data_IF_041555019117
#
_entry.id   IF_041555019117
#
_cell.length_a   1.000
_cell.length_b   1.000
_cell.length_c   1.000
_cell.angle_alpha   90.00
_cell.angle_beta   90.00
_cell.angle_gamma   90.00
#
_symmetry.space_group_name_H-M   'P 1'
#
loop_
_entity.id
_entity.type
_entity.pdbx_description
1 polymer ?
#
# COMPACT_ATOMS: atom_id res chain seq x y z
N UNK A 1 -10.40 -1.73 -19.08
CA UNK A 1 -10.81 -2.75 -18.66
C UNK A 1 -10.77 -3.04 -17.37
N UNK A 2 -11.60 -2.92 -16.17
CA UNK A 2 -11.34 -3.05 -14.79
C UNK A 2 -10.68 -4.17 -14.48
N UNK A 3 -9.68 -3.71 -13.89
CA UNK A 3 -8.94 -5.02 -12.79
C UNK A 3 -9.20 -5.02 -11.57
N UNK A 4 -9.51 -6.44 -11.10
CA UNK A 4 -9.87 -6.50 -9.19
C UNK A 4 -8.69 -6.65 -8.80
N UNK A 5 -7.67 -7.34 -10.16
CA UNK A 5 -6.46 -7.97 -8.90
C UNK A 5 -5.49 -6.73 -8.97
N UNK A 6 -5.30 -6.11 -9.61
CA UNK A 6 -4.83 -4.70 -9.29
C UNK A 6 -4.56 -3.84 -8.24
N UNK A 7 -6.04 -3.97 -7.66
CA UNK A 7 -6.15 -3.50 -6.35
C UNK A 7 -6.91 -1.81 -6.97
N UNK A 8 -6.80 -1.18 -5.95
CA UNK A 8 -7.30 0.36 -6.36
C UNK A 8 -6.49 1.73 -5.91
N UNK A 9 -6.66 2.91 -7.11
CA UNK A 9 -6.12 3.90 -6.79
C UNK A 9 -6.99 4.85 -5.80
N UNK A 10 -6.40 5.38 -4.81
CA UNK A 10 -7.04 6.17 -3.81
C UNK A 10 -6.22 7.57 -4.36
N UNK A 11 -7.02 8.77 -4.88
CA UNK A 11 -6.59 10.17 -4.67
C UNK A 11 -6.14 10.60 -3.84
N UNK A 12 -5.04 11.30 -3.79
CA UNK A 12 -4.44 12.65 -2.31
C UNK A 12 -3.06 13.09 -3.31
N UNK A 13 -3.37 14.27 -2.57
CA UNK A 13 -1.89 14.71 -2.97
C UNK A 13 -0.68 14.14 -2.76
N UNK A 14 0.27 14.17 -3.47
CA UNK A 14 2.05 14.19 -3.20
C UNK A 14 2.13 14.37 -1.96
N UNK A 15 2.69 14.10 -0.82
CA UNK A 15 2.88 14.51 0.23
C UNK A 15 2.30 14.04 1.50
N UNK A 16 1.21 13.74 1.28
CA UNK A 16 0.13 13.13 2.05
C UNK A 16 0.13 12.02 2.66
N UNK A 17 -0.21 11.68 3.94
CA UNK A 17 0.62 10.98 4.98
C UNK A 17 -0.11 9.40 4.83
N UNK A 18 0.46 8.19 4.44
CA UNK A 18 -0.46 7.06 4.10
C UNK A 18 0.05 6.71 6.06
N UNK A 19 -1.26 5.70 5.97
CA UNK A 19 -1.40 4.72 7.16
C UNK A 19 -1.95 3.87 7.36
N UNK A 20 -1.34 2.84 8.14
CA UNK A 20 -1.87 1.26 7.95
C UNK A 20 -3.69 1.18 8.47
N UNK A 21 -3.90 0.64 7.79
CA UNK A 21 -5.43 0.30 7.78
C UNK A 21 -5.91 -0.73 9.51
N UNK A 22 -5.27 -1.23 9.54
CA UNK A 22 -5.29 -2.68 10.43
C UNK A 22 -3.58 -2.67 10.88
N UNK A 23 -3.52 -2.97 12.56
CA UNK A 23 -2.49 -3.57 12.80
C UNK A 23 -2.14 -4.68 12.40
N UNK A 24 -0.78 -4.80 12.48
CA UNK A 24 -0.04 -5.78 11.75
C UNK A 24 2.03 -5.77 12.21
N UNK A 25 2.15 -6.11 11.10
CA UNK A 25 3.76 -6.26 11.04
C UNK A 25 4.07 -5.86 10.04
N UNK A 26 5.47 -4.98 9.86
CA UNK A 26 5.85 -4.71 8.27
C UNK A 26 6.38 -6.03 7.88
N UNK A 27 6.03 -6.62 6.64
CA UNK A 27 6.68 -7.46 6.37
C UNK A 27 7.66 -7.50 5.27
N UNK A 28 7.71 -6.24 4.19
CA UNK A 28 8.63 -5.91 3.65
C UNK A 28 8.41 -4.48 2.56
N UNK A 29 9.45 -4.36 2.94
CA UNK A 29 9.39 -2.57 2.24
C UNK A 29 10.44 -2.64 1.04
N UNK A 30 9.82 -1.94 -0.27
CA UNK A 30 10.70 -2.38 -1.78
C UNK A 30 10.66 -1.26 -2.33
N UNK A 31 10.85 -0.98 -3.54
CA UNK A 31 10.99 -0.51 -4.43
C UNK A 31 10.63 -1.11 -5.64
N UNK A 32 9.43 -1.13 -5.99
CA UNK A 32 8.75 -2.06 -7.00
C UNK A 32 9.16 -1.57 -8.41
N UNK A 33 9.40 -1.95 -9.54
CA UNK A 33 9.84 -1.43 -10.79
C UNK A 33 8.30 -0.85 -11.31
N UNK A 34 7.59 -1.26 -11.14
CA UNK A 34 6.33 -0.82 -11.62
C UNK A 34 5.45 0.13 -10.69
N UNK A 35 5.17 -0.48 -9.73
CA UNK A 35 4.93 0.37 -8.75
C UNK A 35 5.33 1.47 -7.36
N UNK A 36 6.70 1.68 -7.81
CA UNK A 36 7.30 2.30 -6.75
C UNK A 36 7.64 1.91 -5.83
N UNK A 37 7.68 2.76 -4.73
CA UNK A 37 7.90 2.63 -3.53
C UNK A 37 6.78 1.76 -2.74
N UNK A 38 6.88 0.61 -2.05
CA UNK A 38 6.22 -0.26 -1.27
C UNK A 38 6.26 -0.79 -0.07
N UNK A 39 4.91 -1.15 0.35
CA UNK A 39 5.18 -1.72 2.02
C UNK A 39 3.98 -2.74 2.06
N UNK A 40 4.65 -3.57 2.35
CA UNK A 40 3.50 -4.65 2.87
C UNK A 40 3.45 -4.88 4.37
N UNK A 41 2.11 -4.76 4.17
CA UNK A 41 1.62 -5.57 6.15
C UNK A 41 0.86 -6.58 5.57
N UNK A 42 1.88 -7.60 6.78
CA UNK A 42 0.94 -8.77 7.60
C UNK A 42 0.17 -8.68 8.28
N UNK A 43 -1.07 -8.53 8.42
CA UNK A 43 -2.39 -8.52 9.29
C UNK A 43 -2.91 -10.16 10.38
N UNK A 44 -2.50 -10.63 9.37
CA UNK A 44 -2.47 -12.16 9.50
C UNK A 44 -3.38 -12.90 9.11
N UNK A 45 -3.84 -14.21 10.00
CA UNK A 45 -4.93 -14.71 9.05
C UNK A 45 -4.81 -14.81 7.79
N UNK A 46 -3.82 -14.86 7.09
CA UNK A 46 -3.79 -14.37 5.41
C UNK A 46 -4.02 -13.21 4.75
N UNK A 47 -3.89 -12.37 6.00
CA UNK A 47 -4.09 -10.83 5.57
C UNK A 47 -3.28 -10.04 4.92
N UNK A 48 -2.80 -9.08 4.09
CA UNK A 48 -2.31 -8.56 3.89
C UNK A 48 -2.34 -7.30 2.92
N UNK A 49 -1.92 -6.14 3.68
CA UNK A 49 -2.23 -4.90 2.85
C UNK A 49 -0.97 -4.47 1.93
N UNK A 50 -1.17 -3.40 0.85
CA UNK A 50 -0.30 -3.36 0.26
C UNK A 50 -0.50 -1.82 -0.47
N UNK A 51 0.78 -1.24 0.13
CA UNK A 51 0.58 0.61 -0.26
C UNK A 51 1.56 0.97 -1.11
N UNK A 52 1.19 1.24 -2.74
CA UNK A 52 2.45 1.59 -3.63
C UNK A 52 2.40 3.26 -3.95
N UNK A 53 3.10 3.24 -4.75
CA UNK A 53 3.48 5.19 -5.12
C UNK A 53 4.31 5.52 -3.99
N UNK A 54 4.42 5.17 -3.00
CA UNK A 54 5.19 6.16 -1.92
C UNK A 54 6.46 6.53 -2.26
N UNK A 55 6.97 8.23 -1.30
CA UNK A 55 7.91 8.39 -1.61
C UNK A 55 9.09 7.50 -0.98
N UNK A 56 10.55 7.60 -1.16
CA UNK A 56 10.99 7.05 -0.44
C UNK A 56 11.89 7.17 1.29
N UNK A 57 11.14 8.41 1.28
CA UNK A 57 10.69 8.63 3.21
C UNK A 57 10.03 7.63 3.28
N UNK A 58 10.13 6.66 4.23
CA UNK A 58 9.39 5.50 4.71
C UNK A 58 9.74 5.67 5.75
N UNK A 59 8.34 5.93 6.80
CA UNK A 59 8.82 5.66 8.51
C UNK A 59 8.77 4.38 9.29
N UNK A 60 8.62 3.27 8.73
CA UNK A 60 8.85 2.05 9.29
C UNK A 60 9.74 1.12 9.30
N UNK A 61 10.36 0.06 9.28
CA UNK A 61 11.23 -0.85 9.36
C UNK A 61 10.45 -2.23 8.86
N UNK A 62 11.40 -2.74 8.18
CA UNK A 62 10.78 -4.27 7.89
C UNK A 62 10.62 -4.93 9.44
N UNK A 63 9.87 -5.89 9.71
CA UNK A 63 9.61 -6.60 11.03
C UNK A 63 9.47 -5.49 12.09
N UNK A 64 8.76 -4.60 11.62
CA UNK A 64 8.33 -4.07 12.99
C UNK A 64 6.55 -3.69 13.13
N UNK A 65 6.05 -3.97 14.32
CA UNK A 65 4.83 -4.24 14.73
C UNK A 65 4.40 -3.03 14.92
N UNK A 66 3.34 -2.92 14.17
CA UNK A 66 3.07 -1.57 14.22
C UNK A 66 0.88 -2.14 15.24
N UNK A 67 0.42 -0.58 14.89
CA UNK A 67 -0.98 -0.40 15.08
C UNK A 67 -1.97 0.14 13.64
N UNK A 68 -3.20 0.10 14.03
CA UNK A 68 -4.16 0.66 12.99
C UNK A 68 -3.78 2.30 12.74
N UNK A 69 -3.45 2.56 11.86
CA UNK A 69 -3.31 4.19 11.94
C UNK A 69 -2.19 4.67 12.05
N UNK A 70 -1.11 3.68 12.12
CA UNK A 70 0.54 3.66 12.03
C UNK A 70 0.78 4.49 10.87
N UNK A 71 1.52 5.65 10.88
CA UNK A 71 2.35 6.41 9.51
C UNK A 71 2.88 5.22 9.02
N UNK A 72 2.68 5.27 7.77
CA UNK A 72 3.63 4.15 6.91
C UNK A 72 4.84 4.86 6.03
N UNK A 73 4.40 6.33 5.48
CA UNK A 73 5.20 7.19 4.61
C UNK A 73 4.62 8.04 4.21
N UNK A 74 4.52 8.61 3.17
CA UNK A 74 3.84 9.45 2.48
C UNK A 74 3.39 9.15 0.51
N UNK A 75 2.59 9.78 0.22
CA UNK A 75 1.89 9.14 -0.95
C UNK A 75 3.26 10.22 -2.08
N UNK A 76 3.96 9.38 -2.97
CA UNK A 76 5.03 9.76 -3.88
C UNK A 76 4.43 10.01 -5.41
N UNK A 77 5.65 9.81 -6.32
CA UNK A 77 5.44 9.26 -7.55
C UNK A 77 6.48 8.49 -8.40
N UNK A 78 6.88 7.65 -7.29
CA UNK A 78 7.78 6.86 -7.94
C UNK A 78 7.17 5.48 -8.35
N UNK A 79 5.90 5.09 -8.85
CA UNK A 79 5.41 3.88 -9.59
C UNK A 79 5.74 4.50 -11.19
N UNK A 80 6.62 4.39 -11.96
CA UNK A 80 6.82 4.59 -13.09
C UNK A 80 5.46 4.05 -13.89
N UNK A 81 5.03 2.79 -13.89
CA UNK A 81 3.59 2.76 -14.94
C UNK A 81 2.44 3.77 -15.18
N UNK A 82 2.41 4.39 -13.75
CA UNK A 82 1.65 5.41 -13.33
C UNK A 82 2.26 7.03 -13.42
N UNK A 83 3.17 7.41 -13.76
CA UNK A 83 3.91 8.85 -13.50
C UNK A 83 3.11 9.85 -14.35
N UNK A 84 2.15 9.33 -15.54
CA UNK A 84 1.39 10.39 -15.64
C UNK A 84 0.23 10.93 -15.13
N UNK A 85 0.05 10.00 -14.27
CA UNK A 85 -1.55 9.89 -13.68
C UNK A 85 -1.48 11.21 -12.12
N UNK A 86 -2.56 11.40 -11.97
CA UNK A 86 -2.67 12.14 -10.56
C UNK A 86 -2.07 11.37 -9.28
N UNK A 87 -1.44 12.15 -8.52
CA UNK A 87 -0.76 12.00 -7.08
C UNK A 87 -1.87 11.04 -6.86
N UNK A 88 -1.64 9.59 -6.51
CA UNK A 88 -2.36 8.45 -5.69
C UNK A 88 -1.55 7.69 -4.72
N UNK A 89 -2.40 6.69 -3.90
CA UNK A 89 -1.79 5.85 -3.54
C UNK A 89 -2.62 4.53 -4.40
N UNK A 90 -1.61 3.53 -4.55
CA UNK A 90 -1.71 2.43 -5.12
C UNK A 90 -2.07 1.29 -3.82
N UNK A 91 -3.16 0.93 -3.68
CA UNK A 91 -3.68 0.03 -2.72
C UNK A 91 -3.88 -1.63 -2.96
N UNK A 92 -3.16 -2.65 -2.39
CA UNK A 92 -3.75 -3.89 -2.94
C UNK A 92 -3.93 -4.66 -1.31
N UNK A 93 -4.81 -5.28 -1.56
CA UNK A 93 -5.81 -6.12 -0.79
C UNK A 93 -5.31 -7.64 -0.73
N UNK A 94 -5.12 -8.30 0.39
CA UNK A 94 -4.30 -10.05 0.02
C UNK A 94 -5.40 -11.03 0.73
N UNK A 95 -5.57 -12.02 0.71
CA UNK A 95 -6.68 -12.73 1.22
C UNK A 95 -5.41 -14.25 1.05
N UNK A 96 -4.60 -15.23 1.54
CA UNK A 96 -4.06 -16.02 1.52
C UNK A 96 -3.32 -16.23 0.05
N UNK A 97 -2.43 -14.94 -0.12
CA UNK A 97 -1.83 -14.86 -1.48
C UNK A 97 -2.90 -14.36 -2.71
N UNK A 98 -4.13 -14.20 -2.52
CA UNK A 98 -4.94 -13.64 -3.69
C UNK A 98 -5.22 -12.02 -3.92
N UNK A 99 -5.31 -11.52 -4.50
CA UNK A 99 -5.81 -10.14 -4.59
C UNK A 99 -7.09 -10.07 -4.25
N UNK A 100 -7.62 -9.24 -3.64
CA UNK A 100 -8.94 -9.19 -3.30
C UNK A 100 -9.53 -7.82 -3.63
N UNK A 101 -10.81 -7.44 -3.71
CA UNK A 101 -11.13 -6.69 -3.52
C UNK A 101 -11.68 -5.60 -2.28
N UNK A 102 -10.94 -4.49 -2.10
CA UNK A 102 -10.62 -3.80 -0.56
C UNK A 102 -12.24 -3.50 -0.47
N UNK A 103 -12.99 -3.09 -1.17
CA UNK A 103 -14.41 -2.80 -0.89
C UNK A 103 -15.34 -3.56 -0.60
N UNK A 104 -15.16 -5.21 -0.57
CA UNK A 104 -15.88 -6.22 0.04
C UNK A 104 -15.42 -6.18 1.24
N UNK A 105 -14.72 -5.96 1.63
CA UNK A 105 -13.88 -6.03 3.39
C UNK A 105 -14.27 -5.16 4.19
N UNK A 106 -14.26 -3.77 3.39
CA UNK A 106 -14.55 -2.78 4.24
C UNK A 106 -16.42 -2.05 4.20
N UNK A 107 -16.80 -3.01 4.30
CA UNK A 107 -18.38 -2.69 4.30
C UNK A 107 -19.16 -1.85 5.91
#
# INVERSE_FOLDING_TARGET
MWKTHDGIDIKADKGTVVKSIEKGNVEKIYNDSFYGYTIVIDHGQGYKSSYSNLSEDVLVKAKQTINKGTKLGYIGDTAIGEIKDEPHLHFMLFLNNENVDPTSIFK
#
